data_IF_952757773645
#
_entry.id   IF_952757773645
#
_cell.length_a   1.000
_cell.length_b   1.000
_cell.length_c   1.000
_cell.angle_alpha   90.00
_cell.angle_beta   90.00
_cell.angle_gamma   90.00
#
_symmetry.space_group_name_H-M   'P 1'
#
loop_
_entity.id
_entity.type
_entity.pdbx_description
1 polymer ?
#
# COMPACT_ATOMS: atom_id res chain seq x y z
N UNK A 1 9.09 -9.61 18.26
CA UNK A 1 10.26 -8.46 18.71
C UNK A 1 9.78 -6.86 18.46
N UNK A 2 10.25 -5.72 19.19
CA UNK A 2 9.95 -4.74 18.60
C UNK A 2 10.47 -4.13 16.92
N UNK A 3 9.03 -3.47 16.22
CA UNK A 3 9.61 -3.45 14.64
C UNK A 3 10.31 -1.70 14.45
N UNK A 4 10.60 -1.25 13.81
CA UNK A 4 11.53 -0.58 13.78
C UNK A 4 10.53 0.63 14.00
N UNK A 5 9.07 0.85 13.94
CA UNK A 5 8.42 2.18 14.73
C UNK A 5 8.00 3.29 13.26
N UNK A 6 8.58 3.05 12.18
CA UNK A 6 8.37 4.39 11.52
C UNK A 6 7.16 4.82 11.22
N UNK A 7 5.97 3.66 11.03
CA UNK A 7 4.45 3.81 11.28
C UNK A 7 4.14 3.54 12.67
N UNK A 8 2.90 4.78 12.59
CA UNK A 8 2.66 4.39 13.98
C UNK A 8 1.36 3.30 13.87
N UNK A 9 1.64 2.19 13.84
CA UNK A 9 0.59 1.17 13.42
C UNK A 9 1.20 0.01 14.06
N UNK A 10 0.09 -1.20 13.79
CA UNK A 10 0.23 -2.61 14.52
C UNK A 10 -0.16 -3.64 13.13
N UNK A 11 1.18 -4.49 13.17
CA UNK A 11 0.89 -5.50 12.25
C UNK A 11 0.68 -6.79 13.25
N UNK A 12 -0.79 -7.36 13.21
CA UNK A 12 -1.07 -8.12 13.64
C UNK A 12 -1.55 -9.89 12.66
N UNK A 13 -0.59 -10.74 12.54
CA UNK A 13 -1.11 -12.02 11.99
C UNK A 13 -2.20 -12.97 12.63
N UNK A 14 -3.01 -12.95 11.36
CA UNK A 14 -4.48 -13.84 11.20
C UNK A 14 -4.03 -15.32 10.83
N UNK A 15 -5.53 -15.87 10.79
CA UNK A 15 -5.21 -17.39 10.66
C UNK A 15 -5.57 -17.63 9.07
N UNK A 16 -6.02 -16.40 8.03
CA UNK A 16 -6.94 -16.67 7.06
C UNK A 16 -5.91 -15.16 5.98
N UNK A 17 -5.17 -16.27 5.00
CA UNK A 17 -4.60 -15.66 4.05
C UNK A 17 -5.67 -14.64 3.17
N UNK A 18 -5.44 -13.13 3.09
CA UNK A 18 -6.02 -12.35 1.83
C UNK A 18 -5.62 -12.85 0.11
N UNK A 19 -5.67 -13.02 -0.39
CA UNK A 19 -5.29 -13.37 -1.71
C UNK A 19 -6.27 -13.21 -2.77
N UNK A 20 -5.96 -11.62 -3.67
CA UNK A 20 -6.79 -11.22 -4.66
C UNK A 20 -5.56 -10.67 -5.82
N UNK A 21 -6.31 -10.46 -6.67
CA UNK A 21 -5.68 -9.46 -7.78
C UNK A 21 -6.55 -8.24 -7.68
N UNK A 22 -6.05 -6.53 -7.68
CA UNK A 22 -6.33 -5.70 -6.80
C UNK A 22 -6.16 -4.81 -8.35
N UNK A 23 -7.01 -3.64 -8.89
CA UNK A 23 -7.21 -2.98 -9.43
C UNK A 23 -7.79 -1.51 -8.33
N UNK A 24 -6.50 -0.40 -9.00
CA UNK A 24 -7.04 1.09 -8.40
C UNK A 24 -6.37 2.21 -9.19
N UNK A 25 -6.62 3.58 -8.04
CA UNK A 25 -5.92 4.25 -8.54
C UNK A 25 -4.90 4.65 -7.24
N UNK A 26 -3.92 5.29 -7.54
CA UNK A 26 -2.76 6.18 -6.96
C UNK A 26 -3.82 7.14 -6.83
N UNK A 27 -3.88 8.00 -5.75
CA UNK A 27 -4.89 9.22 -5.41
C UNK A 27 -4.08 10.47 -6.06
N UNK A 28 -3.00 10.68 -4.92
CA UNK A 28 -1.93 11.65 -4.94
C UNK A 28 -0.61 11.05 -5.10
N UNK A 29 0.43 12.04 -5.58
CA UNK A 29 1.82 11.89 -5.76
C UNK A 29 2.40 11.00 -4.16
N UNK A 30 3.12 10.29 -4.96
CA UNK A 30 3.47 9.06 -3.49
C UNK A 30 5.08 8.94 -4.04
N UNK A 31 5.95 7.88 -3.44
CA UNK A 31 7.01 7.48 -3.68
C UNK A 31 7.27 7.05 -5.69
N UNK A 32 6.44 6.07 -5.76
CA UNK A 32 6.40 5.04 -6.60
C UNK A 32 5.45 5.68 -7.81
N UNK A 33 4.85 7.00 -7.97
CA UNK A 33 4.22 7.46 -8.71
C UNK A 33 3.36 8.63 -8.63
N UNK A 34 3.06 9.58 -9.29
CA UNK A 34 2.06 10.25 -9.84
C UNK A 34 0.71 9.70 -9.76
N UNK A 35 -0.36 10.78 -9.80
CA UNK A 35 -1.88 10.00 -9.63
C UNK A 35 -2.24 9.22 -10.88
N UNK A 36 -1.91 7.48 -10.67
CA UNK A 36 -2.62 7.04 -12.12
C UNK A 36 -3.25 5.93 -11.56
N UNK A 37 -3.63 4.80 -12.42
CA UNK A 37 -4.70 3.82 -12.41
C UNK A 37 -3.48 2.83 -12.10
N UNK A 38 -3.79 1.42 -11.60
CA UNK A 38 -2.84 0.66 -11.45
C UNK A 38 -3.67 -0.60 -11.36
N UNK A 39 -2.81 -1.96 -11.45
CA UNK A 39 -3.11 -3.35 -11.53
C UNK A 39 -1.89 -3.93 -10.97
N UNK A 40 -2.36 -4.99 -9.57
CA UNK A 40 -1.46 -5.47 -9.24
C UNK A 40 -2.31 -7.09 -8.34
N UNK A 41 -1.81 -7.48 -6.98
CA UNK A 41 -2.23 -8.11 -6.88
C UNK A 41 -1.81 -8.26 -5.26
N UNK A 42 -2.47 -8.78 -4.07
CA UNK A 42 -2.45 -8.80 -2.88
C UNK A 42 -1.95 -10.26 -2.04
N UNK A 43 -1.44 -10.34 -1.39
CA UNK A 43 -1.46 -11.56 -0.37
C UNK A 43 -0.67 -11.71 0.97
N UNK A 44 -1.42 -11.54 1.46
CA UNK A 44 -1.20 -11.63 2.91
C UNK A 44 -2.07 -12.03 4.14
N UNK A 45 -1.31 -12.78 5.11
CA UNK A 45 -2.33 -13.19 6.48
C UNK A 45 -1.84 -12.23 7.47
N UNK A 46 -1.39 -11.20 7.48
CA UNK A 46 -1.58 -10.08 8.34
C UNK A 46 -2.75 -9.15 7.93
N UNK A 47 -2.83 -7.85 9.33
CA UNK A 47 -4.18 -7.15 8.84
C UNK A 47 -3.16 -6.11 9.88
N UNK A 48 -3.39 -4.80 9.29
CA UNK A 48 -2.60 -3.32 9.90
C UNK A 48 -4.01 -3.10 11.46
N UNK A 49 -3.51 -3.09 12.24
CA UNK A 49 -4.54 -2.56 14.08
C UNK A 49 -3.95 -1.07 13.95
N UNK A 50 -4.84 -0.43 14.93
CA UNK A 50 -4.91 0.47 15.14
C UNK A 50 -3.95 2.05 14.61
N UNK A 51 -4.65 2.00 13.27
CA UNK A 51 -4.05 3.26 12.16
C UNK A 51 -4.82 4.28 12.35
N UNK A 52 -3.64 5.46 12.44
CA UNK A 52 -3.53 6.47 12.78
C UNK A 52 -5.02 7.25 12.21
N UNK A 53 -5.82 8.19 12.41
CA UNK A 53 -6.79 9.29 11.67
C UNK A 53 -6.03 9.80 10.79
N UNK A 54 -4.97 10.38 10.86
CA UNK A 54 -4.18 11.05 9.67
C UNK A 54 -3.48 10.03 8.93
N UNK A 55 -2.81 9.06 8.90
CA UNK A 55 -2.67 8.05 8.38
C UNK A 55 -2.92 8.29 6.88
N UNK A 56 -1.93 8.89 6.17
CA UNK A 56 -1.91 8.49 4.63
C UNK A 56 -2.19 7.38 3.71
N UNK A 57 -3.35 6.75 3.25
CA UNK A 57 -3.42 5.71 2.37
C UNK A 57 -3.41 6.54 1.37
N UNK A 58 -2.92 6.35 -0.02
CA UNK A 58 -2.60 6.99 -1.15
C UNK A 58 -2.83 6.08 -2.31
N UNK A 59 -3.31 4.68 -2.47
CA UNK A 59 -4.31 4.07 -3.19
C UNK A 59 -5.56 3.83 -2.56
N UNK A 60 -6.39 4.29 -3.52
CA UNK A 60 -7.88 3.99 -3.76
C UNK A 60 -8.41 2.96 -4.49
N UNK A 61 -8.99 1.41 -3.86
CA UNK A 61 -8.85 0.33 -4.49
C UNK A 61 -10.44 0.03 -4.95
N UNK A 62 -10.53 -0.85 -6.70
CA UNK A 62 -11.44 -0.49 -6.80
C UNK A 62 -11.91 -2.34 -6.52
N UNK A 63 -10.91 -3.18 -6.86
CA UNK A 63 -10.92 -4.67 -6.21
C UNK A 63 -9.48 -4.70 -5.67
N UNK A 64 -9.79 -5.78 -4.60
CA UNK A 64 -9.11 -5.91 -3.43
C UNK A 64 -9.31 -5.36 -1.97
N UNK A 65 -8.82 -5.99 -1.08
CA UNK A 65 -9.11 -5.59 0.31
C UNK A 65 -8.02 -4.64 0.69
N UNK A 66 -6.94 -4.41 0.43
CA UNK A 66 -5.69 -3.32 1.13
C UNK A 66 -6.05 -2.93 2.74
N UNK A 67 -5.26 -1.97 3.12
CA UNK A 67 -5.14 -2.14 4.57
C UNK A 67 -6.49 -1.41 5.35
N UNK A 68 -7.27 -0.65 4.88
CA UNK A 68 -8.77 -0.56 5.28
C UNK A 68 -9.75 0.68 4.69
N UNK A 69 -10.45 -0.01 4.71
CA UNK A 69 -11.79 0.64 3.63
C UNK A 69 -11.43 1.04 2.80
N UNK A 70 -11.08 -0.39 1.72
CA UNK A 70 -10.38 -0.16 0.37
C UNK A 70 -9.61 1.03 0.41
N UNK A 71 -8.59 1.08 1.14
CA UNK A 71 -7.82 2.02 1.23
C UNK A 71 -5.98 1.13 1.40
N UNK A 72 -4.88 1.54 0.85
CA UNK A 72 -3.61 1.09 0.76
C UNK A 72 -2.80 1.91 0.76
N UNK A 73 -1.35 1.38 0.77
CA UNK A 73 -0.39 2.44 0.54
C UNK A 73 -0.12 3.16 1.72
N UNK A 74 0.77 2.81 2.74
CA UNK A 74 1.14 4.00 3.74
C UNK A 74 2.06 4.77 3.59
N UNK A 75 1.78 5.93 3.10
CA UNK A 75 2.78 7.02 2.80
C UNK A 75 3.22 8.07 3.87
N UNK A 76 4.89 7.83 4.45
CA UNK A 76 5.35 9.24 5.16
C UNK A 76 6.92 9.44 4.39
N UNK A 77 6.88 10.47 4.50
CA UNK A 77 7.66 11.32 3.63
C UNK A 77 8.25 10.65 2.30
N UNK A 78 9.54 9.98 2.25
CA UNK A 78 9.63 8.80 0.84
C UNK A 78 9.58 7.62 1.18
N UNK A 79 8.94 7.30 1.99
CA UNK A 79 8.49 6.28 2.81
C UNK A 79 6.77 5.37 2.23
N UNK A 80 6.71 4.27 1.32
CA UNK A 80 5.44 3.97 1.24
C UNK A 80 5.80 2.04 1.54
N UNK A 81 4.73 1.93 2.15
CA UNK A 81 4.21 0.67 2.68
C UNK A 81 2.68 0.05 2.49
N UNK A 82 2.69 -0.79 1.44
CA UNK A 82 1.67 -1.30 0.37
C UNK A 82 1.46 -2.57 0.53
N UNK A 83 0.59 -2.99 0.99
CA UNK A 83 -0.55 -4.98 0.80
C UNK A 83 -0.39 -5.18 -0.85
N UNK A 84 -0.42 -4.43 -1.90
CA UNK A 84 -0.34 -4.29 -3.35
C UNK A 84 0.99 -4.35 -3.77
N UNK A 85 1.18 -5.76 -4.28
CA UNK A 85 2.31 -6.12 -5.31
C UNK A 85 2.34 -5.41 -6.83
N UNK A 86 2.53 -4.26 -6.62
CA UNK A 86 2.49 -3.34 -8.43
C UNK A 86 2.80 -4.08 -9.47
N UNK A 87 2.29 -4.14 -10.62
CA UNK A 87 3.20 -4.58 -11.33
C UNK A 87 3.71 -3.92 -11.91
N UNK A 88 5.23 -4.14 -11.96
CA UNK A 88 6.20 -2.41 -12.06
C UNK A 88 6.37 -2.36 -13.31
N UNK A 89 6.41 -3.45 -14.51
CA UNK A 89 6.33 -3.19 -15.77
C UNK A 89 5.40 -2.91 -16.59
N UNK A 90 4.26 -2.18 -15.73
CA UNK A 90 3.10 -1.71 -16.45
C UNK A 90 2.98 0.04 -16.18
N UNK A 91 4.17 0.62 -15.65
CA UNK A 91 3.47 2.00 -15.43
C UNK A 91 4.89 2.86 -15.16
N UNK A 92 6.08 2.19 -15.69
CA UNK A 92 7.69 2.88 -15.19
C UNK A 92 7.61 2.90 -13.84
N UNK A 93 7.18 2.41 -12.54
CA UNK A 93 7.14 2.94 -10.92
C UNK A 93 8.63 3.46 -11.14
N UNK A 94 9.83 2.40 -11.34
CA UNK A 94 10.97 2.14 -11.05
C UNK A 94 11.91 3.20 -11.52
N UNK A 95 11.37 4.04 -12.31
CA UNK A 95 12.32 5.57 -13.37
C UNK A 95 11.66 6.22 -11.90
N UNK A 96 10.98 6.63 -10.86
CA UNK A 96 10.67 7.83 -10.34
C UNK A 96 11.56 7.31 -8.37
N UNK A 97 12.08 5.78 -8.73
CA UNK A 97 12.61 6.21 -7.65
C UNK A 97 14.03 5.89 -7.69
N UNK A 98 14.71 6.46 -8.50
CA UNK A 98 15.97 6.81 -9.12
C UNK A 98 15.95 8.59 -9.24
N UNK A 99 15.01 9.05 -9.62
CA UNK A 99 14.87 10.37 -9.41
C UNK A 99 14.93 11.49 -8.56
N UNK A 100 14.93 10.78 -7.42
CA UNK A 100 15.32 11.38 -5.82
C UNK A 100 16.48 11.16 -5.12
#
# INVERSE_FOLDING_TARGET
YKMVGLFDAETQMTKKMTLNYTEGRINSRCLVSAPAKFRAHEFHYSKIRNLPRDAKLVYDLKIGEGIANKKDALSEYNTLASYCHLYFDSAKYATRLVER
#
